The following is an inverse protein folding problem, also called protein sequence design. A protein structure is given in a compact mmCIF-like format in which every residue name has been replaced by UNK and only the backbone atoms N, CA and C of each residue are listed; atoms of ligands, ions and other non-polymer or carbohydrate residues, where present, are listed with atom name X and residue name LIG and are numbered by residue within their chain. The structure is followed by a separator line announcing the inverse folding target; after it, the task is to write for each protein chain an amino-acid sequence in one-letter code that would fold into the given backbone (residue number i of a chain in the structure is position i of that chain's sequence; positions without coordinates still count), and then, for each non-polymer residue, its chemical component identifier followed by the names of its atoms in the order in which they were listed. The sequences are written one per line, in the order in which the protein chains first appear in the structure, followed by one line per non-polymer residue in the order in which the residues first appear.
data_IF_193287993624
#
_entry.id   IF_193287993624
#
_cell.length_a   1.000
_cell.length_b   1.000
_cell.length_c   1.000
_cell.angle_alpha   90.00
_cell.angle_beta   90.00
_cell.angle_gamma   90.00
#
_symmetry.space_group_name_H-M   'P 1'
#
loop_
_entity.id
_entity.type
_entity.pdbx_description
1 polymer ?
#
# COMPACT_ATOMS: atom_id res chain seq x y z
N UNK A 1 5.42 -14.31 2.93
CA UNK A 1 3.99 -14.24 2.62
C UNK A 1 3.13 -14.69 1.54
N UNK A 2 2.60 -15.11 1.19
CA UNK A 2 2.04 -14.97 0.04
C UNK A 2 0.40 -13.86 -0.14
N UNK A 3 0.29 -13.36 -1.31
CA UNK A 3 -1.05 -12.41 -1.35
C UNK A 3 -2.10 -12.99 -0.71
N UNK A 4 -2.73 -14.26 -0.80
CA UNK A 4 -3.68 -14.30 -0.15
C UNK A 4 -3.24 -14.62 0.91
N UNK A 5 -2.83 -14.63 2.00
CA UNK A 5 -2.17 -14.94 3.53
C UNK A 5 -2.38 -12.84 3.15
N UNK A 6 -1.50 -12.35 2.60
CA UNK A 6 -1.98 -10.66 3.15
C UNK A 6 -3.22 -10.63 3.37
N UNK A 7 -4.11 -10.95 1.98
CA UNK A 7 -5.64 -10.51 1.90
C UNK A 7 -6.39 -10.99 3.72
N UNK A 8 -5.81 -11.80 3.97
CA UNK A 8 -6.31 -12.48 5.37
C UNK A 8 -6.15 -11.42 6.23
N UNK A 9 -4.96 -10.97 6.35
CA UNK A 9 -4.13 -9.85 6.99
C UNK A 9 -4.84 -8.71 7.28
N UNK A 10 -5.16 -8.54 6.02
CA UNK A 10 -5.53 -6.85 5.66
C UNK A 10 -6.85 -6.50 5.97
N UNK A 11 -7.74 -7.81 5.89
CA UNK A 11 -9.35 -7.61 6.51
C UNK A 11 -9.31 -7.52 8.11
N UNK A 12 -8.11 -7.79 8.52
CA UNK A 12 -8.44 -7.36 10.18
C UNK A 12 -7.89 -6.63 10.56
N UNK A 13 -7.35 -5.13 9.72
CA UNK A 13 -6.29 -4.07 9.76
C UNK A 13 -7.82 -2.97 9.72
N UNK A 14 -7.42 -1.51 10.50
CA UNK A 14 -8.40 -0.88 10.67
C UNK A 14 -8.44 -0.07 8.69
N UNK A 15 -9.79 0.13 8.85
CA UNK A 15 -10.27 0.69 7.57
C UNK A 15 -9.51 2.22 7.37
N UNK A 16 -9.70 2.71 8.75
CA UNK A 16 -8.48 4.54 8.54
C UNK A 16 -7.52 4.42 9.16
N UNK A 17 -7.16 5.34 8.18
CA UNK A 17 -5.57 5.78 8.33
C UNK A 17 -4.95 6.93 8.08
N UNK A 18 -5.27 8.21 9.51
CA UNK A 18 -4.59 9.64 9.32
C UNK A 18 -3.92 10.52 8.88
N UNK A 19 -2.77 9.55 8.56
CA UNK A 19 -1.51 9.99 7.85
C UNK A 19 -1.97 9.53 6.43
N UNK A 20 -2.13 8.65 6.04
CA UNK A 20 -2.77 8.28 4.41
C UNK A 20 -3.57 8.81 3.96
N UNK A 21 -4.79 9.39 4.72
CA UNK A 21 -5.69 10.47 4.40
C UNK A 21 -5.74 11.51 3.78
N UNK A 22 -4.77 12.03 4.64
CA UNK A 22 -4.38 13.50 4.41
C UNK A 22 -3.52 13.42 3.28
N UNK A 23 -2.29 12.29 2.68
CA UNK A 23 -1.97 12.23 1.64
C UNK A 23 -2.54 11.79 0.44
N UNK A 24 -3.63 11.69 0.52
CA UNK A 24 -4.81 10.63 -0.26
C UNK A 24 -5.60 12.28 -0.93
N UNK A 25 -5.98 13.01 0.02
CA UNK A 25 -6.43 14.44 -0.05
C UNK A 25 -5.72 15.08 -1.00
N UNK A 26 -4.50 15.15 -0.90
CA UNK A 26 -2.85 15.94 -1.24
C UNK A 26 -2.73 15.46 -2.83
N UNK A 27 -2.91 14.15 -3.19
CA UNK A 27 -2.35 13.41 -4.21
C UNK A 27 -3.79 12.81 -4.94
N UNK A 28 -4.75 12.62 -4.56
CA UNK A 28 -5.99 12.07 -5.29
C UNK A 28 -6.73 13.31 -5.67
N UNK A 29 -6.70 13.78 -6.77
CA UNK A 29 -7.99 15.00 -7.11
C UNK A 29 -9.04 14.48 -8.01
N UNK A 30 -9.41 13.66 -8.06
CA UNK A 30 -10.57 12.83 -9.27
C UNK A 30 -11.22 11.86 -7.76
N UNK A 31 -12.48 11.10 -8.04
CA UNK A 31 -13.40 10.07 -7.26
C UNK A 31 -12.33 9.03 -8.28
N UNK A 32 -12.31 8.02 -6.86
CA UNK A 32 -11.59 7.00 -7.13
C UNK A 32 -13.12 6.08 -6.88
N UNK A 33 -12.53 4.68 -7.73
CA UNK A 33 -13.47 3.73 -7.49
C UNK A 33 -13.77 2.98 -6.51
N UNK A 34 -12.63 3.14 -5.23
CA UNK A 34 -12.74 2.41 -3.85
C UNK A 34 -13.09 3.72 -3.25
N UNK A 35 -13.62 2.82 -2.05
CA UNK A 35 -14.28 3.92 -0.77
C UNK A 35 -12.84 4.53 0.01
N UNK A 36 -12.65 3.42 -0.23
CA UNK A 36 -10.90 3.19 1.26
C UNK A 36 -9.77 2.52 0.44
N UNK A 37 -8.13 2.52 0.96
CA UNK A 37 -7.03 1.83 0.37
C UNK A 37 -7.25 0.56 1.02
N UNK A 38 -7.61 0.16 1.97
CA UNK A 38 -8.60 -0.88 2.42
C UNK A 38 -8.91 -1.86 0.92
N UNK A 39 -10.10 -1.43 0.72
CA UNK A 39 -10.57 -1.93 -0.53
C UNK A 39 -9.96 -2.04 -1.92
N UNK A 40 -9.16 -0.76 -1.95
CA UNK A 40 -7.96 -0.77 -2.82
C UNK A 40 -7.19 -1.89 -2.98
N UNK A 41 -6.37 -2.20 -1.71
CA UNK A 41 -5.55 -3.59 -1.17
C UNK A 41 -6.41 -4.69 -2.00
N UNK A 42 -7.30 -5.29 -0.88
CA UNK A 42 -8.20 -6.32 -1.29
C UNK A 42 -8.62 -6.23 -2.59
N UNK A 43 -9.24 -5.16 -3.57
CA UNK A 43 -9.04 -5.58 -5.07
C UNK A 43 -7.91 -5.72 -5.55
N UNK A 44 -6.75 -4.83 -5.20
CA UNK A 44 -5.45 -5.19 -6.09
C UNK A 44 -4.61 -6.44 -5.86
N UNK A 45 -4.80 -7.17 -4.60
CA UNK A 45 -4.60 -8.52 -4.25
C UNK A 45 -5.21 -9.44 -4.81
N UNK A 46 -6.91 -9.43 -4.99
CA UNK A 46 -7.64 -10.61 -5.92
C UNK A 46 -7.24 -11.00 -6.98
N UNK A 47 -6.86 -9.88 -7.96
CA UNK A 47 -5.71 -10.01 -8.86
C UNK A 47 -5.13 -11.11 -9.18
N UNK A 48 -4.00 -11.16 -7.71
CA UNK A 48 -2.91 -12.42 -8.38
C UNK A 48 -3.77 -13.65 -8.34
N UNK A 49 -4.68 -14.08 -7.52
CA UNK A 49 -5.25 -15.55 -7.86
C UNK A 49 -6.29 -15.78 -9.09
N UNK A 50 -5.82 -14.86 -9.56
CA UNK A 50 -6.97 -14.86 -11.00
C UNK A 50 -6.24 -13.81 -12.39
N UNK A 51 -6.84 -14.42 -13.71
CA UNK A 51 -6.54 -13.35 -14.27
C UNK A 51 -6.35 -11.94 -14.40
N UNK A 52 -6.96 -11.55 -13.45
CA UNK A 52 -6.90 -9.79 -13.27
C UNK A 52 -6.71 -9.22 -14.49
N UNK A 53 -6.91 -7.55 -14.16
CA UNK A 53 -6.65 -6.67 -15.07
C UNK A 53 -4.88 -6.98 -15.71
N UNK A 54 -4.12 -7.06 -15.03
CA UNK A 54 -2.77 -7.05 -15.38
C UNK A 54 -1.95 -8.61 -15.89
N UNK A 55 -3.37 -9.93 -16.42
CA UNK A 55 -2.48 -11.08 -16.65
C UNK A 55 -1.42 -11.83 -15.25
N UNK A 56 -2.05 -11.59 -14.45
CA UNK A 56 -1.17 -12.20 -13.69
C UNK A 56 -0.53 -13.77 -12.86
N UNK A 57 -1.27 -14.94 -14.12
CA UNK A 57 -1.45 -15.70 -13.71
C UNK A 57 0.15 -16.76 -13.53
N UNK A 58 0.42 -17.46 -12.55
CA UNK A 58 1.61 -18.38 -12.98
C UNK A 58 3.05 -18.12 -12.38
N UNK A 59 3.10 -16.88 -11.93
CA UNK A 59 4.40 -16.82 -11.06
C UNK A 59 4.09 -17.10 -9.58
N UNK A 60 5.41 -17.45 -8.37
CA UNK A 60 5.31 -17.39 -7.49
C UNK A 60 5.30 -16.27 -6.64
N UNK A 61 4.54 -15.15 -7.14
CA UNK A 61 4.78 -13.56 -6.33
C UNK A 61 4.32 -13.98 -5.37
N UNK A 62 4.98 -13.50 -3.60
CA UNK A 62 4.66 -13.16 -2.72
C UNK A 62 4.21 -11.85 -2.12
N UNK A 63 3.67 -11.73 -1.11
CA UNK A 63 3.60 -10.13 -0.62
C UNK A 63 4.39 -9.32 -0.62
N UNK A 64 5.57 -9.54 -0.03
CA UNK A 64 6.66 -8.74 -0.75
C UNK A 64 7.01 -8.61 -2.07
N UNK A 65 7.09 -9.32 -3.44
CA UNK A 65 6.42 -8.55 -4.70
C UNK A 65 5.43 -7.78 -4.96
N UNK A 66 4.14 -8.18 -4.29
CA UNK A 66 3.37 -7.34 -4.34
C UNK A 66 3.06 -5.95 -3.54
N UNK A 67 4.20 -5.88 -2.52
CA UNK A 67 4.20 -4.29 -2.04
C UNK A 67 5.10 -4.01 -2.57
N UNK A 68 6.26 -4.45 -3.11
CA UNK A 68 7.63 -3.37 -3.80
C UNK A 68 6.84 -3.09 -5.08
N UNK A 69 5.31 -3.48 -6.13
CA UNK A 69 5.22 -3.34 -7.49
C UNK A 69 3.92 -2.41 -7.49
N UNK A 70 3.19 -2.43 -6.05
CA UNK A 70 2.61 -1.21 -5.97
C UNK A 70 2.58 0.43 -5.92
N UNK A 71 2.00 0.79 -7.33
CA UNK A 71 1.71 1.90 -7.81
C UNK A 71 1.85 3.33 -7.68
N UNK A 72 0.51 3.32 -5.82
CA UNK A 72 -0.33 3.98 -5.42
C UNK A 72 0.02 4.96 -4.48
N UNK A 73 0.57 5.74 -4.34
CA UNK A 73 1.56 5.98 -2.87
C UNK A 73 0.55 6.04 -1.51
N UNK A 74 -0.64 6.44 -1.34
CA UNK A 74 -1.24 6.07 -0.52
C UNK A 74 -1.15 5.23 0.09
N UNK A 75 -1.58 3.88 -0.77
CA UNK A 75 -1.93 2.49 -0.50
C UNK A 75 -0.86 1.88 0.06
N UNK A 76 0.55 2.48 -0.51
CA UNK A 76 1.61 1.60 -0.09
C UNK A 76 2.36 2.28 1.55
N UNK A 77 1.53 3.64 1.58
CA UNK A 77 1.32 4.43 2.97
C UNK A 77 0.22 3.69 4.00
N UNK A 78 -0.45 3.45 3.51
CA UNK A 78 -1.68 2.46 4.08
C UNK A 78 -1.44 1.60 5.16
N UNK A 79 -1.08 0.94 4.16
CA UNK A 79 -0.39 -0.63 4.49
C UNK A 79 0.72 -0.51 5.54
N UNK A 80 1.67 0.40 5.92
CA UNK A 80 2.71 0.59 6.65
C UNK A 80 1.79 1.06 8.21
N UNK A 81 1.21 2.34 7.98
CA UNK A 81 0.04 3.12 9.16
C UNK A 81 -1.01 2.39 9.52
N UNK A 82 -1.72 1.37 8.47
CA UNK A 82 -2.65 0.21 9.52
C UNK A 82 -1.99 -0.66 10.00
N UNK A 83 -0.56 -1.70 9.76
CA UNK A 83 -0.09 -2.39 9.90
C UNK A 83 0.25 -2.15 11.25
N UNK A 84 0.16 -1.00 12.40
CA UNK A 84 0.91 -0.34 13.33
C UNK A 84 2.23 -0.13 13.26
N UNK A 85 2.79 0.16 11.80
CA UNK A 85 4.90 0.86 12.11
C UNK A 85 4.65 2.10 12.75
N UNK A 86 5.75 1.79 13.39
CA UNK A 86 5.79 3.53 14.29
C UNK A 86 5.76 4.75 13.33
N UNK A 87 4.45 5.08 14.40
CA UNK A 87 4.04 6.46 13.61
C UNK A 87 4.95 7.73 13.29
N UNK A 88 6.45 7.72 13.71
CA UNK A 88 7.43 8.42 13.05
C UNK A 88 7.82 8.28 12.13
N UNK A 89 8.01 6.86 11.68
CA UNK A 89 8.28 6.69 10.68
C UNK A 89 7.37 6.52 9.48
N UNK A 90 6.08 6.18 9.84
CA UNK A 90 5.03 6.89 9.12
C UNK A 90 4.54 8.22 8.64
N UNK A 91 4.46 9.36 9.66
CA UNK A 91 4.99 10.81 9.16
C UNK A 91 6.05 11.09 8.38
N UNK A 92 7.29 10.33 8.37
CA UNK A 92 8.27 10.46 7.72
C UNK A 92 8.42 10.33 6.25
N UNK A 93 7.54 8.92 6.31
CA UNK A 93 7.34 8.52 4.90
C UNK A 93 6.38 9.41 4.47
N UNK A 94 4.95 9.69 4.60
CA UNK A 94 4.39 10.13 4.29
C UNK A 94 4.66 11.57 3.68
N UNK A 95 5.87 12.47 4.97
CA UNK A 95 6.14 13.38 4.64
C UNK A 95 7.29 13.86 3.13
N UNK A 96 7.41 12.63 2.82
CA UNK A 96 8.90 12.99 1.53
C UNK A 96 7.92 12.54 0.22
N UNK A 97 6.77 11.41 0.75
CA UNK A 97 5.86 11.34 -0.49
C UNK A 97 5.05 13.18 -1.04
N UNK A 98 4.86 13.67 -0.08
CA UNK A 98 4.11 14.69 -0.30
C UNK A 98 5.17 15.82 -0.81
N UNK A 99 6.39 15.94 -0.91
CA UNK A 99 7.29 16.86 -0.82
C UNK A 99 8.32 16.43 -2.40
N UNK A 100 7.82 15.39 -2.81
CA UNK A 100 8.41 14.69 -4.08
C UNK A 100 7.36 15.30 -4.94
N UNK A 101 7.48 16.24 -5.72
CA UNK A 101 7.39 16.59 -7.31
C UNK A 101 6.86 15.96 -8.40
N UNK A 102 8.06 14.61 -7.96
CA UNK A 102 7.63 13.64 -9.41
C UNK A 102 6.99 12.27 -9.24
N UNK A 103 7.12 11.62 -10.20
CA UNK A 103 6.05 10.52 -10.52
C UNK A 103 5.91 9.59 -9.28
N UNK A 104 3.91 8.88 -9.24
CA UNK A 104 3.57 7.72 -8.44
C UNK A 104 4.72 7.64 -7.99
N UNK A 105 5.28 6.62 -9.02
CA UNK A 105 6.34 5.23 -8.77
C UNK A 105 7.79 6.04 -8.02
N UNK A 106 7.89 6.87 -8.43
CA UNK A 106 9.08 7.74 -7.55
C UNK A 106 8.63 8.10 -5.80
N UNK A 107 7.41 8.48 -5.99
CA UNK A 107 6.74 8.42 -4.37
C UNK A 107 6.62 7.22 -3.64
N UNK A 108 6.18 6.12 -4.38
CA UNK A 108 6.23 5.03 -3.66
C UNK A 108 7.68 4.61 -3.22
N UNK A 109 9.03 4.45 -4.21
CA UNK A 109 10.06 4.28 -3.89
C UNK A 109 10.35 5.41 -2.35
N UNK A 110 9.95 6.76 -2.53
CA UNK A 110 10.51 7.38 -1.09
C UNK A 110 9.80 6.73 -0.11
N UNK A 111 8.66 6.54 0.07
CA UNK A 111 7.78 5.59 0.68
C UNK A 111 8.86 4.51 1.50
N UNK A 112 8.84 3.40 0.25
CA UNK A 112 9.61 2.17 0.59
C UNK A 112 10.68 2.20 1.73
N UNK A 113 11.70 3.06 1.20
CA UNK A 113 12.78 3.77 1.95
C UNK A 113 12.69 3.64 3.37
N UNK A 114 11.34 3.94 3.58
CA UNK A 114 11.21 4.73 4.81
C UNK A 114 10.71 3.15 5.75
N UNK A 115 9.92 2.74 4.85
CA UNK A 115 9.03 1.63 4.91
C UNK A 115 9.01 0.25 4.57
N UNK A 116 10.10 -0.03 4.75
CA UNK A 116 10.26 -1.82 4.22
C UNK A 116 8.99 -2.61 4.09
N UNK A 117 9.21 -3.54 3.14
CA UNK A 117 8.43 -4.87 3.23
C UNK A 117 8.43 -5.70 4.57
N UNK A 118 9.77 -5.68 5.03
CA UNK A 118 10.06 -6.58 6.30
C UNK A 118 9.65 -5.79 7.53
N UNK A 119 9.85 -4.66 7.37
CA UNK A 119 9.41 -3.88 8.40
C UNK A 119 7.37 -4.37 8.85
N UNK A 120 7.00 -3.78 7.49
CA UNK A 120 5.35 -4.07 7.09
C UNK A 120 4.83 -5.23 7.74
N UNK A 121 5.72 -6.77 7.31
CA UNK A 121 5.50 -7.62 8.04
C UNK A 121 5.90 -8.26 9.27
N UNK A 122 6.56 -7.63 10.17
CA UNK A 122 6.76 -7.86 11.14
C UNK A 122 5.52 -7.32 12.06
N UNK A 123 4.69 -6.40 11.40
CA UNK A 123 3.71 -6.11 12.28
C UNK A 123 2.27 -6.61 11.87
N UNK A 124 2.32 -7.73 10.60
CA UNK A 124 1.38 -7.61 10.08
C UNK A 124 0.44 -9.02 10.82
#
# INVERSE_FOLDING_TARGET
MTPQQLIKKIRALPERAPHTEALEKLLLKKPTWYVSQKEHWLGWLSEYGTSGAYGRIGRDYDAAFAYNHCGCPPMVLWLGEASRVDGYLVARAARLARQNTSTFSAKCAGIRKVISWETVERFL
#
